data_IF_185261212726
#
_entry.id   IF_185261212726
#
_cell.length_a   1.000
_cell.length_b   1.000
_cell.length_c   1.000
_cell.angle_alpha   90.00
_cell.angle_beta   90.00
_cell.angle_gamma   90.00
#
_symmetry.space_group_name_H-M   'P 1'
#
loop_
_entity.id
_entity.type
_entity.pdbx_description
1 polymer ?
#
# COMPACT_ATOMS: atom_id res chain seq x y z
N UNK A 1 18.92 -16.18 7.12
CA UNK A 1 17.35 -16.09 7.06
C UNK A 1 17.01 -15.25 6.09
N UNK A 2 16.01 -15.63 4.95
CA UNK A 2 15.12 -15.02 4.15
C UNK A 2 14.25 -13.74 5.06
N UNK A 3 14.29 -12.59 5.72
CA UNK A 3 13.27 -12.30 6.36
C UNK A 3 12.02 -12.05 5.24
N UNK A 4 11.38 -13.20 5.76
CA UNK A 4 9.90 -13.12 4.62
C UNK A 4 8.84 -12.16 5.04
N UNK A 5 9.00 -11.60 6.22
CA UNK A 5 8.11 -10.34 6.38
C UNK A 5 8.18 -9.49 5.55
N UNK A 6 9.89 -8.90 5.17
CA UNK A 6 10.18 -8.11 4.50
C UNK A 6 9.69 -8.37 2.77
N UNK A 7 9.99 -9.32 2.82
CA UNK A 7 9.17 -10.31 1.31
C UNK A 7 7.83 -9.57 1.00
N UNK A 8 7.23 -10.13 2.11
CA UNK A 8 5.71 -9.87 1.95
C UNK A 8 5.00 -8.36 2.18
N UNK A 9 6.00 -7.71 3.16
CA UNK A 9 5.86 -6.00 2.80
C UNK A 9 5.97 -5.74 1.91
N UNK A 10 6.75 -5.73 1.12
CA UNK A 10 7.52 -5.47 -0.36
C UNK A 10 6.29 -5.60 -1.39
N UNK A 11 5.59 -6.75 -1.52
CA UNK A 11 4.93 -7.31 -2.19
C UNK A 11 3.36 -6.32 -2.23
N UNK A 12 3.00 -6.58 -0.50
CA UNK A 12 1.76 -5.71 -0.15
C UNK A 12 1.95 -4.57 -0.69
N UNK A 13 2.93 -3.88 -0.29
CA UNK A 13 2.90 -2.38 -0.69
C UNK A 13 2.74 -2.35 -2.28
N UNK A 14 3.83 -2.79 -3.47
CA UNK A 14 3.15 -3.42 -4.79
C UNK A 14 1.81 -3.19 -4.99
N UNK A 15 1.57 -4.33 -4.47
CA UNK A 15 -0.40 -4.61 -4.82
C UNK A 15 -1.27 -2.97 -3.73
N UNK A 16 -0.72 -2.06 -2.91
CA UNK A 16 -1.69 -1.01 -2.06
C UNK A 16 -1.06 -0.46 -3.18
N UNK A 17 -0.25 -0.29 -4.60
CA UNK A 17 0.31 1.25 -5.45
C UNK A 17 -0.85 0.67 -6.33
N UNK A 18 -0.51 -0.41 -6.81
CA UNK A 18 -1.50 -0.54 -8.18
C UNK A 18 -3.16 -0.72 -7.76
N UNK A 19 -3.65 -0.87 -6.46
CA UNK A 19 -4.97 -1.32 -6.06
C UNK A 19 -5.50 0.64 -6.01
N UNK A 20 -3.95 1.49 -5.59
CA UNK A 20 -4.47 3.03 -5.04
C UNK A 20 -4.97 3.51 -6.16
N UNK A 21 -3.81 3.17 -8.03
CA UNK A 21 -4.38 3.36 -9.16
C UNK A 21 -5.20 3.60 -9.68
N UNK A 22 -5.94 2.08 -9.60
CA UNK A 22 -7.44 1.14 -10.13
C UNK A 22 -8.74 2.14 -9.25
N UNK A 23 -8.47 2.22 -7.68
CA UNK A 23 -9.22 3.52 -7.30
C UNK A 23 -9.55 4.61 -7.75
N UNK A 24 -8.39 4.93 -7.54
CA UNK A 24 -8.29 6.63 -8.57
C UNK A 24 -8.68 6.72 -9.80
N UNK A 25 -8.23 5.96 -10.60
CA UNK A 25 -9.24 6.10 -11.86
C UNK A 25 -10.89 5.50 -11.79
N UNK A 26 -11.45 4.67 -10.83
CA UNK A 26 -12.51 4.72 -10.86
C UNK A 26 -13.60 5.78 -10.05
N UNK A 27 -12.54 5.96 -9.29
CA UNK A 27 -13.00 7.28 -7.79
C UNK A 27 -12.50 8.46 -7.67
N UNK A 28 -12.53 9.23 -8.93
CA UNK A 28 -11.53 10.50 -8.83
C UNK A 28 -11.55 11.77 -8.06
N UNK A 29 -13.00 12.03 -7.40
CA UNK A 29 -13.03 12.59 -6.57
C UNK A 29 -12.59 12.60 -5.50
N UNK A 30 -12.94 11.38 -4.38
CA UNK A 30 -11.99 10.85 -3.15
C UNK A 30 -10.88 10.22 -3.38
N UNK A 31 -10.01 9.86 -4.61
CA UNK A 31 -8.94 9.67 -4.90
C UNK A 31 -8.19 11.16 -4.71
N UNK A 32 -8.78 12.41 -5.40
CA UNK A 32 -8.18 13.31 -5.15
C UNK A 32 -7.88 13.98 -3.73
N UNK A 33 -9.16 13.94 -2.75
CA UNK A 33 -8.76 14.03 -1.31
C UNK A 33 -7.30 13.32 -0.63
N UNK A 34 -7.34 12.55 -1.41
CA UNK A 34 -6.38 11.53 -0.74
C UNK A 34 -4.39 11.56 -1.47
N UNK A 35 -4.77 12.50 -2.37
CA UNK A 35 -3.56 12.69 -3.43
C UNK A 35 -3.00 11.62 -4.10
N UNK A 36 -3.77 10.43 -4.33
CA UNK A 36 -3.89 9.48 -5.08
C UNK A 36 -3.17 9.47 -6.59
N UNK A 37 -4.29 10.46 -7.05
CA UNK A 37 -4.27 10.67 -8.80
C UNK A 37 -3.10 11.14 -9.00
N UNK A 38 -1.82 12.18 -7.88
CA UNK A 38 -0.58 12.63 -7.82
C UNK A 38 0.63 11.91 -7.94
N UNK A 39 1.10 11.34 -9.13
CA UNK A 39 2.07 11.11 -9.12
C UNK A 39 3.44 11.97 -8.64
N UNK A 40 3.89 11.26 -7.32
CA UNK A 40 4.98 12.39 -6.83
C UNK A 40 4.65 13.01 -5.42
N UNK A 41 3.23 13.17 -5.14
CA UNK A 41 2.54 13.97 -3.99
C UNK A 41 1.62 13.19 -3.41
N UNK A 42 1.84 11.52 -3.02
CA UNK A 42 1.35 11.26 -1.63
C UNK A 42 1.28 11.81 -0.50
N UNK A 43 0.21 12.14 0.04
CA UNK A 43 0.37 12.65 1.35
C UNK A 43 1.46 11.36 2.31
N UNK A 44 2.26 12.18 2.89
CA UNK A 44 3.04 11.53 4.05
C UNK A 44 2.03 10.49 4.90
N UNK A 45 1.23 11.26 5.66
CA UNK A 45 0.42 10.28 6.16
C UNK A 45 -0.13 9.14 5.43
N UNK A 46 -0.64 8.89 4.75
CA UNK A 46 -1.25 8.10 3.69
C UNK A 46 -0.76 7.12 3.47
N UNK A 47 0.84 7.35 2.76
CA UNK A 47 2.10 6.81 2.87
C UNK A 47 2.27 5.56 4.38
N UNK A 48 2.50 6.06 5.24
CA UNK A 48 2.51 6.00 7.18
C UNK A 48 1.61 4.95 6.59
N UNK A 49 0.76 4.69 6.44
CA UNK A 49 -0.81 4.23 6.69
C UNK A 49 -0.48 2.87 6.08
N UNK A 50 0.12 2.81 4.95
CA UNK A 50 0.01 2.01 3.71
C UNK A 50 0.91 1.17 4.17
N UNK A 51 2.52 1.80 4.48
CA UNK A 51 3.91 0.93 4.80
C UNK A 51 2.91 -0.03 6.05
N UNK A 52 1.84 0.87 7.22
CA UNK A 52 1.79 0.08 8.61
C UNK A 52 0.56 -1.33 8.19
N UNK A 53 -0.03 -1.18 7.42
CA UNK A 53 -1.22 -1.86 6.81
C UNK A 53 -0.13 -3.08 5.86
N UNK A 54 0.95 -3.24 5.25
CA UNK A 54 1.60 -4.04 4.68
C UNK A 54 2.18 -4.61 5.57
N UNK A 55 2.89 -3.53 6.59
CA UNK A 55 3.85 -4.59 7.42
C UNK A 55 2.78 -5.75 8.40
N UNK A 56 1.53 -4.97 8.97
CA UNK A 56 0.41 -6.06 9.31
C UNK A 56 0.44 -7.49 8.70
N UNK A 57 -0.17 -7.09 7.09
CA UNK A 57 -0.53 -7.98 6.41
C UNK A 57 0.69 -8.87 6.09
N UNK A 58 1.78 -8.45 5.62
CA UNK A 58 3.44 -9.32 5.46
C UNK A 58 3.69 -10.19 6.84
N UNK A 59 3.29 -10.06 7.97
CA UNK A 59 3.38 -10.34 9.25
C UNK A 59 2.19 -11.43 9.51
N UNK A 60 1.06 -11.81 8.86
CA UNK A 60 -0.22 -12.55 8.47
C UNK A 60 0.26 -13.46 7.96
N UNK A 61 0.63 -13.04 6.74
CA UNK A 61 1.27 -14.61 5.75
C UNK A 61 2.39 -15.24 6.05
N UNK A 62 3.33 -14.23 6.88
CA UNK A 62 4.38 -15.33 7.38
C UNK A 62 3.73 -16.41 8.24
N UNK A 63 2.81 -15.84 9.18
CA UNK A 63 1.88 -17.02 10.38
C UNK A 63 1.23 -17.38 9.89
N UNK A 64 0.83 -17.20 8.27
CA UNK A 64 -0.23 -18.26 7.86
C UNK A 64 0.28 -18.91 6.67
N UNK A 65 1.31 -19.69 7.05
CA UNK A 65 2.77 -20.42 6.38
C UNK A 65 3.47 -21.83 7.45
#
# INVERSE_FOLDING_TARGET
MDDLTLRYYDAEMRYLLEAGEEFARAHPEQAAMLNLDKAGARDPYVERLFEGFAFLMGRLREKAR
#
